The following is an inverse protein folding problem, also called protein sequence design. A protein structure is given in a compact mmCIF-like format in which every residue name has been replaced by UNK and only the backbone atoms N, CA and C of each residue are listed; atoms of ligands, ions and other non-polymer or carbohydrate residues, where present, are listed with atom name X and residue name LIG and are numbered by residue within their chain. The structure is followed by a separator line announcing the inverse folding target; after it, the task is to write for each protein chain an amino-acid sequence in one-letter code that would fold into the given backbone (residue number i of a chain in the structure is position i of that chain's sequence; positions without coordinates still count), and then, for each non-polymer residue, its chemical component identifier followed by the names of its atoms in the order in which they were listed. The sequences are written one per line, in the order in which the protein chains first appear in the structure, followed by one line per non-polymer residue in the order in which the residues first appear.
data_IF_686762276271
#
_entry.id   IF_686762276271
#
_cell.length_a   1.000
_cell.length_b   1.000
_cell.length_c   1.000
_cell.angle_alpha   90.00
_cell.angle_beta   90.00
_cell.angle_gamma   90.00
#
_symmetry.space_group_name_H-M   'P 1'
#
loop_
_entity.id
_entity.type
_entity.pdbx_description
1 polymer ?
#
# COMPACT_ATOMS: atom_id res chain seq x y z
N UNK A 1 38.85 41.65 43.49
CA UNK A 1 37.43 41.24 43.32
C UNK A 1 37.52 40.99 41.90
N UNK A 2 36.81 40.12 41.31
CA UNK A 2 36.61 39.72 40.02
C UNK A 2 36.77 38.36 39.37
N UNK A 3 36.70 36.94 40.45
CA UNK A 3 37.04 35.82 40.03
C UNK A 3 35.09 34.91 39.76
N UNK A 4 34.59 35.98 38.82
CA UNK A 4 33.02 35.92 39.08
C UNK A 4 32.69 35.76 37.82
N UNK A 5 33.30 35.81 36.51
CA UNK A 5 32.36 35.50 35.22
C UNK A 5 32.55 34.82 34.28
N UNK A 6 33.07 33.27 35.06
CA UNK A 6 32.92 32.31 34.13
C UNK A 6 31.73 30.75 33.98
N UNK A 7 30.97 31.91 35.63
CA UNK A 7 29.70 30.40 35.48
C UNK A 7 28.44 30.95 34.30
N UNK A 8 28.36 31.49 33.86
CA UNK A 8 27.25 32.32 32.80
C UNK A 8 27.19 31.19 31.58
N UNK A 9 28.54 31.30 30.69
CA UNK A 9 28.26 30.35 29.40
C UNK A 9 28.72 29.40 29.54
N UNK A 10 28.55 28.16 30.59
CA UNK A 10 28.09 27.17 30.97
C UNK A 10 26.69 26.55 30.40
N UNK A 11 25.51 27.13 30.87
CA UNK A 11 24.63 26.57 30.53
C UNK A 11 23.32 27.20 29.72
N UNK A 12 23.96 27.98 28.82
CA UNK A 12 23.41 27.45 27.24
C UNK A 12 23.64 27.00 25.69
N UNK A 13 24.17 25.83 26.56
CA UNK A 13 24.65 24.81 25.58
C UNK A 13 23.52 23.50 25.81
N UNK A 14 23.41 23.48 27.08
CA UNK A 14 21.88 22.56 27.17
C UNK A 14 20.35 22.13 26.57
N UNK A 15 20.21 23.64 26.07
CA UNK A 15 18.96 23.71 25.68
C UNK A 15 18.22 24.24 24.34
N UNK A 16 18.68 22.99 23.19
CA UNK A 16 18.02 22.92 21.95
C UNK A 16 18.15 21.36 21.67
N UNK A 17 17.88 20.36 22.35
CA UNK A 17 17.65 19.12 21.56
C UNK A 17 16.43 18.51 22.00
N UNK A 18 15.36 19.58 21.39
CA UNK A 18 13.79 19.37 21.41
C UNK A 18 13.68 18.55 20.04
N UNK A 19 14.16 17.17 19.52
CA UNK A 19 13.89 16.42 18.53
C UNK A 19 12.31 16.05 18.90
N UNK A 20 11.34 16.46 18.97
CA UNK A 20 9.99 16.20 18.48
C UNK A 20 10.39 14.67 18.34
N UNK A 21 10.28 13.40 19.11
CA UNK A 21 10.75 12.14 19.01
C UNK A 21 8.95 12.03 18.64
N UNK A 22 8.55 12.21 16.85
CA UNK A 22 7.47 11.09 16.56
C UNK A 22 7.85 9.98 16.34
N UNK A 23 7.21 9.76 17.86
CA UNK A 23 7.07 8.47 17.80
C UNK A 23 6.50 7.36 16.82
N UNK A 24 7.48 7.22 15.88
CA UNK A 24 7.50 5.87 14.81
C UNK A 24 7.43 4.80 15.38
N UNK A 25 6.78 4.08 15.28
CA UNK A 25 6.46 3.35 16.62
C UNK A 25 7.83 2.25 15.54
N UNK A 26 8.40 1.82 16.58
CA UNK A 26 8.95 1.03 16.63
C UNK A 26 8.63 -0.29 15.36
N UNK A 27 8.54 -0.55 14.15
CA UNK A 27 8.17 -1.69 13.48
C UNK A 27 9.69 -2.33 13.74
N UNK A 28 9.65 -3.59 14.26
CA UNK A 28 10.72 -4.47 13.92
C UNK A 28 11.27 -4.28 12.31
N UNK A 29 12.31 -4.26 11.91
CA UNK A 29 12.77 -4.02 11.34
C UNK A 29 12.61 -5.62 10.34
N UNK A 30 12.58 -5.63 9.41
CA UNK A 30 12.09 -7.01 8.66
C UNK A 30 10.67 -7.62 9.20
N UNK A 31 9.40 -7.53 10.02
CA UNK A 31 8.44 -7.98 10.81
C UNK A 31 7.62 -6.78 10.10
N UNK A 32 6.19 -7.43 9.11
CA UNK A 32 5.21 -7.07 9.27
C UNK A 32 3.97 -7.40 9.74
N UNK A 33 3.52 -6.29 11.26
CA UNK A 33 3.42 -6.69 12.40
C UNK A 33 2.22 -6.23 12.06
N UNK A 34 1.00 -6.92 11.27
CA UNK A 34 -0.11 -6.33 11.30
C UNK A 34 -0.83 -7.51 11.20
N UNK A 35 -1.32 -8.59 12.50
CA UNK A 35 -2.57 -9.40 12.16
C UNK A 35 -3.39 -8.69 13.56
N UNK A 36 -4.49 -8.13 13.28
CA UNK A 36 -5.18 -7.29 14.44
C UNK A 36 -6.37 -8.19 14.76
N UNK A 37 -6.72 -9.77 13.66
CA UNK A 37 -7.53 -10.76 14.10
C UNK A 37 -7.50 -11.19 15.67
N UNK A 38 -8.61 -10.85 16.24
CA UNK A 38 -8.66 -11.84 17.37
C UNK A 38 -8.96 -13.44 17.72
N UNK A 39 -9.86 -13.35 16.18
CA UNK A 39 -10.60 -15.21 16.09
C UNK A 39 -9.37 -15.83 15.05
N UNK A 40 -8.66 -16.38 15.51
CA UNK A 40 -7.50 -17.20 15.65
C UNK A 40 -8.01 -18.78 15.16
N UNK A 41 -8.71 -18.91 15.51
CA UNK A 41 -9.58 -20.41 15.28
C UNK A 41 -9.16 -21.57 13.58
N UNK A 42 -9.96 -20.59 12.85
CA UNK A 42 -10.09 -20.96 11.94
C UNK A 42 -8.86 -21.35 10.83
N UNK A 43 -7.42 -20.95 11.09
CA UNK A 43 -6.24 -19.96 10.57
C UNK A 43 -4.89 -21.21 11.02
N UNK A 44 -4.97 -22.76 11.21
CA UNK A 44 -4.19 -23.73 11.75
C UNK A 44 -2.80 -23.74 10.26
N UNK A 45 -3.64 -23.77 8.73
CA UNK A 45 -2.55 -23.53 7.92
C UNK A 45 -1.88 -22.53 7.72
N UNK A 46 -2.45 -21.20 8.00
CA UNK A 46 -1.81 -20.03 8.09
C UNK A 46 -0.95 -19.24 9.36
N UNK A 47 -0.81 -20.06 10.95
CA UNK A 47 -0.25 -19.95 11.49
C UNK A 47 1.46 -19.58 11.19
N UNK A 48 2.33 -18.43 12.00
CA UNK A 48 3.70 -18.77 11.90
C UNK A 48 3.83 -17.47 10.70
N UNK A 49 5.33 -17.41 10.06
CA UNK A 49 5.85 -16.02 9.51
C UNK A 49 6.37 -17.17 8.05
N UNK A 50 6.59 -16.44 7.26
CA UNK A 50 7.49 -16.37 5.77
C UNK A 50 8.19 -15.32 5.48
N UNK A 51 9.61 -15.96 4.76
CA UNK A 51 10.50 -14.90 4.55
C UNK A 51 10.49 -14.66 3.05
N UNK A 52 10.23 -13.69 2.67
CA UNK A 52 10.00 -12.86 1.12
C UNK A 52 10.40 -11.68 1.49
N UNK A 53 11.15 -11.39 0.07
CA UNK A 53 12.08 -10.44 -0.37
C UNK A 53 12.74 -9.46 0.85
N UNK A 54 13.67 -10.19 1.70
CA UNK A 54 13.91 -9.37 2.98
C UNK A 54 13.47 -9.46 4.17
N UNK A 55 12.00 -9.95 3.85
CA UNK A 55 11.00 -9.50 5.11
C UNK A 55 10.29 -10.82 5.63
N UNK A 56 9.97 -10.76 6.74
CA UNK A 56 8.87 -11.62 7.33
C UNK A 56 7.69 -11.17 7.65
N UNK A 57 6.97 -12.13 6.71
CA UNK A 57 5.60 -11.58 6.72
C UNK A 57 4.62 -12.95 7.16
N UNK A 58 3.75 -12.55 7.69
CA UNK A 58 2.22 -13.41 8.31
C UNK A 58 2.02 -14.74 7.08
N UNK A 59 1.96 -15.98 7.52
CA UNK A 59 1.93 -16.64 5.89
C UNK A 59 0.03 -16.77 6.14
N UNK A 60 -0.61 -15.35 7.03
CA UNK A 60 -2.20 -15.16 6.39
C UNK A 60 -1.84 -14.25 5.20
N UNK A 61 -1.15 -13.45 4.86
CA UNK A 61 -0.76 -12.80 3.61
C UNK A 61 -0.41 -13.50 2.67
N UNK A 62 -0.93 -13.64 0.91
CA UNK A 62 -0.49 -14.09 0.41
C UNK A 62 0.07 -12.80 -0.75
N UNK A 63 0.84 -12.90 -1.44
CA UNK A 63 1.73 -11.88 -2.46
C UNK A 63 0.70 -12.21 -3.79
N UNK A 64 0.22 -11.05 -4.17
CA UNK A 64 -0.72 -11.21 -5.83
C UNK A 64 -0.08 -10.50 -6.50
N UNK A 65 0.97 -9.67 -6.70
CA UNK A 65 1.50 -8.72 -7.51
C UNK A 65 2.50 -7.95 -7.26
N UNK A 66 3.63 -7.65 -7.56
CA UNK A 66 4.64 -6.67 -7.22
C UNK A 66 5.44 -6.15 -8.49
N UNK A 67 6.44 -5.39 -7.92
CA UNK A 67 7.19 -4.32 -9.11
C UNK A 67 8.53 -4.43 -8.25
N UNK A 68 10.00 -4.28 -8.91
CA UNK A 68 10.77 -3.89 -8.40
C UNK A 68 11.35 -2.40 -9.08
N UNK A 69 11.57 -1.43 -7.73
CA UNK A 69 11.89 -0.26 -8.24
C UNK A 69 13.47 0.23 -7.21
N UNK A 70 13.96 1.03 -7.52
CA UNK A 70 14.82 1.86 -6.71
C UNK A 70 14.14 2.94 -6.39
N UNK A 71 13.49 3.06 -5.02
CA UNK A 71 12.70 4.15 -4.41
C UNK A 71 14.11 5.12 -3.96
N UNK A 72 14.75 5.05 -3.30
CA UNK A 72 15.98 5.25 -2.64
C UNK A 72 16.78 6.09 -3.25
N UNK A 73 17.33 5.80 -4.52
CA UNK A 73 18.36 6.31 -5.51
C UNK A 73 19.67 5.53 -5.12
N UNK A 74 19.42 4.19 -4.47
CA UNK A 74 20.67 3.59 -3.88
C UNK A 74 21.22 3.16 -4.80
N UNK A 75 20.70 2.36 -6.27
CA UNK A 75 21.34 1.30 -6.97
C UNK A 75 20.78 0.11 -6.76
N UNK A 76 20.49 -0.31 -5.75
CA UNK A 76 19.57 -1.23 -5.25
C UNK A 76 18.20 -1.27 -5.44
N UNK A 77 17.60 -2.78 -5.90
CA UNK A 77 15.95 -2.95 -6.10
C UNK A 77 15.13 -2.89 -4.89
N UNK A 78 14.37 -2.16 -4.85
CA UNK A 78 13.03 -2.03 -3.87
C UNK A 78 11.88 -3.34 -4.35
N UNK A 79 10.82 -3.10 -3.48
CA UNK A 79 9.76 -3.69 -3.68
C UNK A 79 8.30 -2.77 -3.51
N UNK A 80 7.50 -3.16 -4.46
CA UNK A 80 6.46 -2.76 -4.23
C UNK A 80 5.49 -3.90 -4.38
N UNK A 81 4.77 -4.20 -3.65
CA UNK A 81 3.52 -5.26 -3.17
C UNK A 81 2.53 -5.24 -2.71
N UNK A 82 1.52 -5.96 -3.33
CA UNK A 82 0.17 -6.32 -3.00
C UNK A 82 0.14 -7.47 -2.37
N UNK A 83 -0.71 -7.32 -1.26
CA UNK A 83 -1.18 -8.57 -0.53
C UNK A 83 -2.38 -9.05 -0.07
N UNK A 84 -2.77 -10.20 -0.17
CA UNK A 84 -4.21 -10.45 -0.05
C UNK A 84 -4.24 -11.09 1.13
N UNK A 85 -5.09 -11.19 2.21
CA UNK A 85 -5.66 -11.83 2.94
C UNK A 85 -5.83 -13.35 2.20
N UNK A 86 -5.29 -14.83 2.79
CA UNK A 86 -5.55 -15.78 1.96
C UNK A 86 -7.30 -16.49 1.95
N UNK A 87 -8.37 -15.97 3.03
CA UNK A 87 -9.73 -15.47 2.65
C UNK A 87 -10.20 -15.31 1.57
N UNK A 88 -9.48 -14.64 0.50
CA UNK A 88 -9.52 -13.85 -0.40
C UNK A 88 -9.11 -14.36 -2.07
N UNK A 89 -8.86 -15.84 -1.74
CA UNK A 89 -8.33 -17.15 -2.42
C UNK A 89 -8.91 -18.06 -2.56
N UNK A 90 -9.67 -18.37 -3.74
CA UNK A 90 -10.82 -19.47 -4.16
C UNK A 90 -10.72 -20.71 -3.46
N UNK A 91 -11.95 -20.93 -2.86
CA UNK A 91 -12.10 -22.02 -1.91
C UNK A 91 -11.44 -23.24 -1.73
N UNK A 92 -11.19 -23.82 -3.40
CA UNK A 92 -10.33 -25.23 -4.05
C UNK A 92 -9.44 -25.20 -2.83
N UNK A 93 -9.01 -24.71 -2.02
CA UNK A 93 -7.67 -24.84 -0.99
C UNK A 93 -7.77 -24.82 0.41
N UNK A 94 -8.98 -24.16 0.82
CA UNK A 94 -9.21 -24.30 2.46
C UNK A 94 -10.59 -24.56 2.78
N UNK A 95 -11.13 -24.96 3.90
CA UNK A 95 -12.26 -25.07 4.40
C UNK A 95 -12.38 -23.48 5.12
N UNK A 96 -13.67 -22.97 4.59
CA UNK A 96 -14.53 -22.21 4.73
C UNK A 96 -14.42 -21.22 5.86
N UNK A 97 -13.68 -20.67 5.93
CA UNK A 97 -14.13 -19.70 7.06
C UNK A 97 -15.03 -18.84 7.02
N UNK A 98 -15.92 -18.42 7.75
CA UNK A 98 -17.04 -17.49 7.42
C UNK A 98 -16.33 -16.73 8.79
N UNK A 99 -15.53 -15.52 8.25
CA UNK A 99 -15.49 -14.71 9.47
C UNK A 99 -15.87 -13.55 8.82
N UNK A 100 -16.10 -12.40 9.94
CA UNK A 100 -16.75 -11.49 9.63
C UNK A 100 -15.93 -10.22 9.77
N UNK A 101 -14.81 -10.10 9.66
CA UNK A 101 -13.78 -9.70 9.77
C UNK A 101 -12.62 -9.92 9.11
N UNK A 102 -12.67 -9.42 7.90
CA UNK A 102 -11.42 -10.39 7.18
C UNK A 102 -10.22 -8.77 7.15
N UNK A 103 -9.43 -8.87 7.20
CA UNK A 103 -8.26 -7.58 7.00
C UNK A 103 -8.56 -6.88 5.44
N UNK A 104 -7.71 -5.49 5.20
CA UNK A 104 -7.70 -5.01 4.12
C UNK A 104 -6.29 -5.73 3.75
N UNK A 105 -6.63 -5.93 2.49
CA UNK A 105 -5.51 -6.42 1.28
C UNK A 105 -5.06 -4.78 1.46
N UNK A 106 -3.15 -5.03 0.97
CA UNK A 106 -2.28 -4.67 1.86
C UNK A 106 -1.66 -3.71 0.25
N UNK A 107 -1.28 -2.64 0.38
CA UNK A 107 0.33 -1.91 -0.95
C UNK A 107 0.74 -2.33 0.01
N UNK A 108 2.09 -2.67 0.47
CA UNK A 108 3.39 -2.73 1.13
C UNK A 108 4.46 -2.04 -0.06
N UNK A 109 5.52 -1.36 0.30
CA UNK A 109 7.07 -0.88 -0.41
C UNK A 109 7.94 -2.05 0.95
N UNK A 110 8.77 -3.01 0.66
CA UNK A 110 9.80 -3.60 0.86
C UNK A 110 11.48 -2.34 0.54
N UNK A 111 11.51 -1.39 1.20
CA UNK A 111 12.68 -0.89 0.68
C UNK A 111 14.16 -1.68 1.70
N UNK A 112 15.12 -1.91 0.83
CA UNK A 112 16.27 -3.04 0.76
C UNK A 112 17.00 -1.86 1.78
N UNK A 113 17.77 -1.73 3.00
CA UNK A 113 18.53 -1.45 3.86
C UNK A 113 19.86 -1.83 3.21
N UNK A 114 20.07 -3.30 3.35
CA UNK A 114 21.41 -4.17 2.71
C UNK A 114 20.73 -5.36 2.07
N UNK A 115 21.83 -6.24 1.89
CA UNK A 115 21.63 -7.73 0.75
C UNK A 115 20.68 -8.41 1.82
N UNK A 116 20.47 -8.30 3.16
CA UNK A 116 19.60 -8.70 4.18
C UNK A 116 18.48 -8.59 4.76
N UNK A 117 18.29 -7.39 4.81
CA UNK A 117 17.18 -6.39 5.45
C UNK A 117 16.60 -5.70 5.03
N UNK A 118 15.30 -5.77 5.12
CA UNK A 118 14.39 -4.45 4.39
C UNK A 118 13.19 -4.19 5.45
N UNK A 119 13.24 -2.55 4.98
CA UNK A 119 11.94 -1.82 5.34
C UNK A 119 10.64 -1.87 4.95
N UNK A 120 9.82 -2.40 5.79
CA UNK A 120 8.28 -2.54 5.02
C UNK A 120 7.44 -1.03 5.69
N UNK A 121 6.70 -0.24 4.48
CA UNK A 121 6.28 0.77 4.35
C UNK A 121 4.81 0.25 4.49
N UNK A 122 3.62 0.23 5.17
CA UNK A 122 2.40 -0.45 4.59
C UNK A 122 1.39 0.74 4.52
N UNK A 123 0.53 0.95 3.33
CA UNK A 123 -0.62 1.85 2.79
C UNK A 123 -1.45 1.40 2.94
N UNK A 124 -2.05 1.67 4.10
CA UNK A 124 -3.44 0.92 3.96
C UNK A 124 -4.29 1.18 3.63
N UNK A 125 -5.83 1.36 3.06
CA UNK A 125 -6.78 1.57 2.44
C UNK A 125 -6.22 2.18 1.07
N UNK A 126 -5.30 1.97 0.32
CA UNK A 126 -5.45 1.93 -1.37
C UNK A 126 -5.63 0.85 -1.93
N UNK A 127 -6.25 -0.31 -1.41
CA UNK A 127 -6.34 -1.38 -2.42
C UNK A 127 -7.82 -1.64 -1.99
N UNK A 128 -8.55 -2.51 -2.49
CA UNK A 128 -9.90 -2.56 -2.39
C UNK A 128 -9.81 -4.10 -1.70
N UNK A 129 -10.60 -4.46 -1.27
CA UNK A 129 -11.35 -5.71 -0.78
C UNK A 129 -12.49 -6.24 -1.48
N UNK A 130 -12.62 -5.28 -2.06
CA UNK A 130 -13.84 -5.75 -3.68
C UNK A 130 -13.04 -6.49 -4.27
N UNK A 131 -13.67 -7.60 -4.66
CA UNK A 131 -12.82 -9.10 -5.79
C UNK A 131 -14.02 -9.15 -7.02
N UNK A 132 -13.26 -8.76 -8.04
CA UNK A 132 -14.51 -8.91 -9.22
C UNK A 132 -14.08 -10.00 -10.31
N UNK A 133 -15.11 -11.24 -10.09
CA UNK A 133 -14.55 -12.36 -10.74
C UNK A 133 -14.50 -12.41 -11.95
N UNK A 134 -14.76 -10.94 -12.71
CA UNK A 134 -14.93 -10.75 -14.16
C UNK A 134 -13.78 -10.82 -14.72
N UNK A 135 -12.07 -10.50 -14.00
CA UNK A 135 -10.87 -10.60 -14.71
C UNK A 135 -10.02 -11.30 -13.88
N UNK A 136 -9.93 -11.92 -13.17
CA UNK A 136 -9.29 -12.56 -12.14
C UNK A 136 -8.66 -11.87 -10.80
N UNK A 137 -9.53 -11.03 -10.66
CA UNK A 137 -10.06 -10.53 -9.00
C UNK A 137 -9.29 -9.83 -8.29
N UNK A 138 -7.96 -9.34 -8.86
CA UNK A 138 -7.19 -8.67 -7.57
C UNK A 138 -6.63 -7.73 -8.63
N UNK A 139 -6.22 -6.17 -7.44
CA UNK A 139 -5.37 -5.22 -8.29
C UNK A 139 -4.38 -5.81 -7.75
N UNK A 140 -3.26 -5.29 -9.55
CA UNK A 140 -2.02 -5.54 -10.06
C UNK A 140 -1.91 -4.37 -10.20
N UNK A 141 -0.26 -4.26 -10.11
CA UNK A 141 0.89 -3.28 -10.27
C UNK A 141 1.56 -3.59 -11.64
N UNK A 142 1.73 -2.38 -12.51
CA UNK A 142 2.38 -2.06 -13.55
C UNK A 142 3.25 -0.69 -13.15
N UNK A 143 4.80 -1.49 -14.09
CA UNK A 143 5.53 -0.30 -14.03
C UNK A 143 5.16 0.41 -15.59
N UNK A 144 5.14 1.63 -15.59
CA UNK A 144 5.06 2.88 -16.73
C UNK A 144 6.30 2.94 -17.39
N UNK A 145 6.94 3.60 -16.68
CA UNK A 145 8.36 4.15 -16.68
C UNK A 145 9.29 4.05 -15.59
N UNK A 146 10.72 4.72 -15.74
CA UNK A 146 11.42 4.56 -14.45
C UNK A 146 10.88 5.76 -13.08
N UNK A 147 10.63 5.41 -12.14
CA UNK A 147 10.07 6.12 -10.66
C UNK A 147 8.62 6.37 -11.12
N UNK A 148 8.04 5.71 -12.15
CA UNK A 148 6.67 5.46 -12.26
C UNK A 148 5.85 4.26 -12.23
N UNK A 149 4.70 4.28 -11.45
CA UNK A 149 3.97 2.99 -11.98
C UNK A 149 2.73 2.70 -11.39
N UNK A 150 1.47 1.84 -11.90
CA UNK A 150 0.48 2.24 -11.65
C UNK A 150 -0.16 1.20 -10.90
N UNK A 151 -0.81 1.24 -9.88
CA UNK A 151 -2.16 0.34 -9.59
C UNK A 151 -3.32 0.32 -10.27
N UNK A 152 -3.66 -1.20 -11.14
CA UNK A 152 -4.38 -1.40 -11.71
C UNK A 152 -5.60 -1.91 -11.57
N UNK A 153 -6.92 -1.77 -11.21
CA UNK A 153 -8.28 -2.59 -10.76
C UNK A 153 -9.08 -2.70 -11.25
N UNK A 154 -10.25 -3.78 -12.01
CA UNK A 154 -11.59 -3.39 -11.79
C UNK A 154 -12.37 -3.85 -11.00
N UNK A 155 -13.85 -3.67 -11.62
CA UNK A 155 -14.96 -4.33 -10.74
C UNK A 155 -15.98 -3.69 -11.34
N UNK A 156 -17.11 -4.91 -11.51
CA UNK A 156 -18.52 -5.02 -12.12
C UNK A 156 -18.93 -6.32 -13.05
N UNK A 157 -20.23 -6.69 -12.88
CA UNK A 157 -20.65 -7.84 -13.64
C UNK A 157 -21.69 -7.27 -14.56
N UNK A 158 -21.42 -7.48 -15.74
CA UNK A 158 -21.94 -6.94 -17.26
C UNK A 158 -21.13 -5.84 -17.78
N UNK A 159 -21.85 -4.30 -16.61
CA UNK A 159 -20.50 -3.50 -17.15
C UNK A 159 -20.03 -3.32 -16.39
N UNK A 160 -18.72 -2.98 -17.03
CA UNK A 160 -17.32 -2.86 -15.86
C UNK A 160 -16.36 -1.83 -16.41
N UNK A 161 -16.08 -1.80 -14.58
CA UNK A 161 -15.04 -0.17 -14.31
C UNK A 161 -13.91 -0.45 -14.10
N UNK A 162 -12.79 -0.37 -14.71
CA UNK A 162 -12.22 -0.08 -14.52
C UNK A 162 -10.97 1.68 -14.04
N UNK A 163 -10.39 0.96 -13.35
CA UNK A 163 -9.50 2.16 -12.63
C UNK A 163 -7.35 2.07 -13.10
N UNK A 164 -7.27 3.12 -12.81
CA UNK A 164 -5.97 3.47 -12.59
C UNK A 164 -4.85 4.02 -11.65
N UNK A 165 -4.32 3.93 -10.56
CA UNK A 165 -3.87 4.80 -9.15
C UNK A 165 -2.50 5.14 -10.20
N UNK A 166 -1.92 5.87 -11.27
CA UNK A 166 -0.61 6.42 -11.07
C UNK A 166 -0.42 6.72 -9.96
N UNK A 167 1.63 6.73 -9.51
CA UNK A 167 1.91 7.04 -8.82
C UNK A 167 3.46 7.49 -9.26
N UNK A 168 4.41 8.24 -9.32
CA UNK A 168 5.58 8.73 -9.00
C UNK A 168 5.96 8.52 -7.51
N UNK A 169 7.47 8.14 -8.06
CA UNK A 169 8.63 7.98 -6.86
C UNK A 169 9.22 9.69 -6.87
N UNK A 170 9.39 10.56 -5.72
CA UNK A 170 9.94 11.89 -5.47
C UNK A 170 10.46 12.24 -4.45
N UNK A 171 11.76 11.88 -4.09
CA UNK A 171 12.89 11.83 -3.19
C UNK A 171 12.79 11.13 -2.33
N UNK A 172 12.65 10.05 -2.53
CA UNK A 172 12.29 8.82 -1.71
C UNK A 172 10.94 8.76 -0.91
N UNK A 173 9.83 9.15 -1.75
CA UNK A 173 8.37 8.92 -1.40
C UNK A 173 7.88 9.47 -2.50
N UNK A 174 6.52 8.17 -2.32
CA UNK A 174 5.82 7.93 -3.50
C UNK A 174 4.13 8.71 -3.18
N UNK A 175 3.54 9.36 -4.43
CA UNK A 175 2.85 10.35 -4.38
C UNK A 175 1.88 9.64 -5.81
N UNK A 176 0.63 9.72 -5.17
CA UNK A 176 -0.43 9.68 -6.56
C UNK A 176 -0.44 10.71 -7.29
N UNK A 177 0.06 10.93 -8.52
CA UNK A 177 -0.40 11.96 -9.24
C UNK A 177 -1.61 12.32 -10.28
N UNK A 178 -2.61 10.72 -10.49
CA UNK A 178 -3.87 10.64 -10.99
C UNK A 178 -4.28 9.48 -10.90
N UNK A 179 -5.63 9.80 -11.24
CA UNK A 179 -7.02 8.63 -10.80
C UNK A 179 -7.47 8.54 -12.51
N UNK A 180 -7.00 7.55 -12.72
CA UNK A 180 -7.85 7.32 -14.43
C UNK A 180 -8.73 6.36 -14.12
N UNK A 181 -10.16 6.39 -15.12
CA UNK A 181 -11.21 5.48 -14.88
C UNK A 181 -11.63 5.25 -16.20
N UNK A 182 -11.77 4.12 -16.31
CA UNK A 182 -13.12 3.42 -17.87
C UNK A 182 -14.04 2.56 -17.37
N UNK A 183 -15.16 2.87 -17.65
CA UNK A 183 -16.29 2.25 -17.22
C UNK A 183 -16.96 1.91 -18.99
N UNK A 184 -17.28 1.01 -19.54
CA UNK A 184 -18.05 0.44 -20.32
C UNK A 184 -18.52 -1.08 -20.25
N UNK A 185 -19.94 -1.38 -20.93
CA UNK A 185 -21.00 -2.10 -20.83
C UNK A 185 -20.71 -2.96 -22.11
N UNK A 186 -20.33 -4.07 -22.37
CA UNK A 186 -20.26 -5.27 -23.46
C UNK A 186 -21.89 -5.19 -23.98
N UNK A 187 -21.91 -4.94 -25.28
CA UNK A 187 -23.10 -4.89 -26.03
C UNK A 187 -23.72 -3.25 -26.47
N UNK A 188 -23.34 -2.17 -25.67
CA UNK A 188 -23.91 -1.34 -26.49
C UNK A 188 -22.90 -0.10 -26.64
N UNK A 189 -22.19 -0.24 -27.96
CA UNK A 189 -21.11 0.74 -28.54
C UNK A 189 -21.15 2.01 -28.36
N UNK A 190 -22.01 2.84 -27.69
CA UNK A 190 -22.33 4.44 -26.77
C UNK A 190 -21.91 4.26 -26.11
N UNK A 191 -21.42 3.51 -24.87
CA UNK A 191 -21.11 3.34 -23.29
C UNK A 191 -19.61 3.07 -22.98
N UNK A 192 -19.21 3.42 -23.27
CA UNK A 192 -17.18 4.11 -23.09
C UNK A 192 -17.43 5.31 -22.78
N UNK A 193 -16.74 5.31 -21.11
CA UNK A 193 -16.59 6.82 -20.27
C UNK A 193 -15.24 6.45 -20.12
N UNK A 194 -14.53 7.49 -20.49
CA UNK A 194 -13.03 7.81 -19.54
C UNK A 194 -12.98 8.81 -19.11
N UNK A 195 -12.52 9.08 -17.75
CA UNK A 195 -12.08 10.25 -16.99
C UNK A 195 -11.23 10.31 -16.47
N UNK A 196 -10.19 11.08 -16.53
CA UNK A 196 -9.19 11.20 -15.51
C UNK A 196 -9.11 12.43 -14.71
N UNK A 197 -9.21 12.02 -13.40
CA UNK A 197 -8.29 13.47 -12.41
C UNK A 197 -7.35 13.79 -12.01
N UNK A 198 -6.60 14.62 -12.35
CA UNK A 198 -5.67 15.03 -11.91
C UNK A 198 -5.61 15.63 -10.45
N UNK A 199 -4.73 15.75 -10.04
CA UNK A 199 -4.28 16.09 -8.26
C UNK A 199 -3.56 17.84 -8.67
N UNK A 200 -4.22 18.63 -8.12
CA UNK A 200 -3.62 20.07 -8.44
C UNK A 200 -2.41 20.19 -8.01
N UNK A 201 -1.94 19.19 -6.62
CA UNK A 201 -0.65 19.19 -6.16
C UNK A 201 -0.61 17.60 -6.18
N UNK A 202 0.49 16.76 -5.95
CA UNK A 202 0.63 15.56 -6.16
C UNK A 202 0.40 15.41 -4.52
N UNK A 203 -0.29 14.62 -4.50
CA UNK A 203 -0.31 13.76 -2.96
C UNK A 203 0.02 13.11 -2.63
N UNK A 204 1.32 13.30 -1.56
CA UNK A 204 2.14 11.51 -0.95
C UNK A 204 1.17 10.27 -0.67
N UNK A 205 1.44 9.37 -1.01
CA UNK A 205 0.26 8.22 -1.07
C UNK A 205 -0.25 7.52 0.59
N UNK A 206 0.82 8.38 1.63
CA UNK A 206 0.26 8.06 3.31
C UNK A 206 -0.83 9.06 3.75
N UNK A 207 -1.33 9.77 2.24
CA UNK A 207 -2.45 10.75 2.66
C UNK A 207 -3.88 10.57 1.54
N UNK A 208 -2.89 9.54 1.01
CA UNK A 208 -4.53 8.91 -0.16
C UNK A 208 -5.41 8.01 0.60
N UNK A 209 -6.41 7.60 0.54
CA UNK A 209 -7.45 6.84 0.61
C UNK A 209 -8.08 6.85 -0.27
N UNK A 210 -8.59 5.19 -0.56
CA UNK A 210 -9.35 4.89 -1.56
C UNK A 210 -11.02 5.23 -1.92
N UNK A 211 -10.76 5.43 -0.62
CA UNK A 211 -12.65 6.40 -0.46
C UNK A 211 -13.16 7.03 -1.55
N UNK A 212 -11.89 8.09 -2.24
CA UNK A 212 -11.84 8.92 -2.99
C UNK A 212 -12.14 7.77 -4.89
N UNK A 213 -11.61 6.63 -4.94
CA UNK A 213 -11.91 5.66 -5.73
C UNK A 213 -13.89 5.58 -6.04
N UNK A 214 -14.17 5.49 -4.56
CA UNK A 214 -15.43 4.80 -4.68
C UNK A 214 -16.82 5.91 -4.99
N UNK A 215 -16.47 7.25 -4.19
CA UNK A 215 -16.98 8.37 -4.65
C UNK A 215 -16.82 8.53 -6.34
N UNK A 216 -16.01 8.44 -7.02
CA UNK A 216 -15.72 8.57 -8.74
C UNK A 216 -16.28 7.62 -8.87
N UNK A 217 -16.70 6.06 -8.73
CA UNK A 217 -17.26 5.35 -9.27
C UNK A 217 -18.70 5.59 -9.14
N UNK A 218 -19.25 6.04 -8.13
CA UNK A 218 -21.10 6.52 -8.22
C UNK A 218 -21.27 7.95 -9.29
N UNK A 219 -20.03 8.30 -9.44
CA UNK A 219 -20.63 9.55 -10.64
C UNK A 219 -20.10 9.11 -11.80
N UNK A 220 -19.24 8.11 -12.48
CA UNK A 220 -18.63 8.35 -13.55
C UNK A 220 -18.56 6.35 -13.96
N UNK A 221 -19.48 5.70 -12.72
CA UNK A 221 -19.59 4.38 -13.52
C UNK A 221 -20.86 4.61 -13.70
N UNK A 222 -21.24 3.33 -14.34
CA UNK A 222 -22.66 2.32 -14.94
C UNK A 222 -23.33 2.10 -13.57
N UNK A 223 -24.79 2.16 -13.25
CA UNK A 223 -25.63 2.00 -11.77
C UNK A 223 -25.78 0.59 -12.73
#
# INVERSE_FOLDING_TARGET
MKTSIIIILLFCLISSCNHKKNKLTNQSLDTLITVKSENINCLKGTKGFVKKFGMVIPRYFELIDYISIDINDDGKQDTIAVLSPSSFIPINVREVCDTINVENRLLVNFTNINNIKSKATIFPDIISNDISAAWGGYETLKNIKKNVFALQGDTGQGCKFKYNIYMSIIKKNIYVDSLNFISYCPGNDLSYRTKTYNFKKKLEIKYFNRKKLDSLKSIYGFN
#
